data_IF_464842709690
#
_entry.id   IF_464842709690
#
_cell.length_a   1.000
_cell.length_b   1.000
_cell.length_c   1.000
_cell.angle_alpha   90.00
_cell.angle_beta   90.00
_cell.angle_gamma   90.00
#
_symmetry.space_group_name_H-M   'P 1'
#
loop_
_entity.id
_entity.type
_entity.pdbx_description
1 polymer ?
#
# COMPACT_ATOMS: atom_id res chain seq x y z
N UNK A 1 -27.08 15.95 4.82
CA UNK A 1 -25.79 15.31 5.84
C UNK A 1 -25.44 14.00 5.03
N UNK A 2 -26.58 13.29 5.45
CA UNK A 2 -26.16 11.76 5.12
C UNK A 2 -25.35 11.39 4.01
N UNK A 3 -25.48 11.75 2.65
CA UNK A 3 -24.74 11.68 1.54
C UNK A 3 -23.29 11.69 1.83
N UNK A 4 -22.79 12.91 2.64
CA UNK A 4 -21.23 13.06 3.03
C UNK A 4 -20.69 11.76 3.81
N UNK A 5 -21.61 11.25 5.02
CA UNK A 5 -21.39 10.72 5.80
C UNK A 5 -20.83 8.98 5.24
N UNK A 6 -22.00 8.72 4.34
CA UNK A 6 -21.55 7.58 3.25
C UNK A 6 -20.59 7.72 2.64
N UNK A 7 -20.44 8.86 1.75
CA UNK A 7 -18.93 8.66 0.91
C UNK A 7 -17.62 8.57 2.19
N UNK A 8 -17.68 9.16 2.94
CA UNK A 8 -16.68 9.17 4.27
C UNK A 8 -15.96 7.80 4.57
N UNK A 9 -17.63 7.21 4.58
CA UNK A 9 -17.37 5.24 5.53
C UNK A 9 -16.58 4.40 4.48
N UNK A 10 -17.45 5.11 3.09
CA UNK A 10 -17.00 4.01 1.49
C UNK A 10 -15.20 4.61 1.55
N UNK A 11 -14.90 5.82 1.93
CA UNK A 11 -13.64 6.04 1.57
C UNK A 11 -12.39 5.23 2.71
N UNK A 12 -12.80 5.67 4.25
CA UNK A 12 -12.14 4.61 4.74
C UNK A 12 -11.88 2.95 4.81
N UNK A 13 -13.01 2.38 4.68
CA UNK A 13 -13.23 1.08 3.61
C UNK A 13 -12.18 1.09 2.60
N UNK A 14 -11.77 2.00 1.36
CA UNK A 14 -11.27 1.76 0.48
C UNK A 14 -9.43 1.75 0.94
N UNK A 15 -9.66 2.53 1.90
CA UNK A 15 -7.85 3.14 2.22
C UNK A 15 -7.82 1.43 3.48
N UNK A 16 -8.68 0.94 3.94
CA UNK A 16 -8.27 -0.27 4.54
C UNK A 16 -8.30 -1.59 3.87
N UNK A 17 -8.91 -1.84 2.72
CA UNK A 17 -8.89 -2.41 1.56
C UNK A 17 -7.46 -2.56 1.08
N UNK A 18 -6.96 -1.02 1.03
CA UNK A 18 -5.53 -0.51 0.50
C UNK A 18 -4.82 -1.46 0.88
N UNK A 19 -4.74 -1.06 1.87
CA UNK A 19 -3.83 -1.53 3.41
C UNK A 19 -3.50 -3.14 3.04
N UNK A 20 -4.47 -4.01 3.66
CA UNK A 20 -4.89 -5.31 3.17
C UNK A 20 -3.83 -5.88 2.16
N UNK A 21 -4.11 -4.87 0.98
CA UNK A 21 -3.37 -5.61 0.11
C UNK A 21 -1.97 -5.38 -0.16
N UNK A 22 -1.76 -4.29 0.46
CA UNK A 22 -0.19 -3.58 0.65
C UNK A 22 0.16 -4.76 1.75
N UNK A 23 -0.10 -4.90 2.56
CA UNK A 23 0.21 -5.97 3.59
C UNK A 23 0.08 -7.53 2.78
N UNK A 24 -0.81 -7.99 2.57
CA UNK A 24 -0.52 -9.11 1.70
C UNK A 24 0.55 -9.26 0.40
N UNK A 25 0.80 -8.13 -0.59
CA UNK A 25 1.45 -8.08 -1.16
C UNK A 25 3.28 -8.19 -0.76
N UNK A 26 3.50 -7.71 0.24
CA UNK A 26 4.53 -7.54 0.88
C UNK A 26 4.99 -9.41 1.88
N UNK A 27 3.88 -9.91 2.23
CA UNK A 27 3.88 -11.16 2.67
C UNK A 27 4.32 -12.46 1.27
N UNK A 28 3.90 -12.07 0.53
CA UNK A 28 3.92 -12.36 -0.76
C UNK A 28 5.64 -12.72 -1.56
N UNK A 29 5.91 -11.42 -1.46
CA UNK A 29 7.70 -11.50 -1.61
C UNK A 29 8.31 -11.44 -0.39
N UNK A 30 8.31 -11.58 0.66
CA UNK A 30 8.74 -12.19 1.87
C UNK A 30 9.22 -13.40 1.18
N UNK A 31 8.22 -14.38 1.45
CA UNK A 31 8.16 -15.82 0.62
C UNK A 31 8.62 -16.02 -0.32
N UNK A 32 8.42 -15.65 -1.21
CA UNK A 32 9.56 -15.82 -2.62
C UNK A 32 10.65 -15.74 -2.75
N UNK A 33 11.25 -14.28 -1.66
CA UNK A 33 12.68 -14.55 -1.62
C UNK A 33 13.05 -15.34 -0.36
N UNK A 34 12.54 -15.98 0.59
CA UNK A 34 12.85 -17.03 1.01
C UNK A 34 13.23 -18.55 0.65
N UNK A 35 11.94 -18.67 -0.09
CA UNK A 35 12.50 -19.75 -1.40
C UNK A 35 13.33 -19.63 -2.23
N UNK A 36 13.81 -17.86 -2.81
CA UNK A 36 14.76 -18.34 -3.63
C UNK A 36 15.83 -18.28 -3.19
N UNK A 37 16.40 -18.12 -1.50
CA UNK A 37 17.17 -18.29 -0.44
C UNK A 37 17.92 -19.40 -0.47
N UNK A 38 16.50 -20.66 -0.44
CA UNK A 38 16.61 -22.15 0.07
C UNK A 38 17.22 -22.72 -1.36
N UNK A 39 16.17 -22.42 -2.80
CA UNK A 39 16.83 -22.95 -4.12
C UNK A 39 18.40 -22.68 -4.40
N UNK A 40 18.90 -21.26 -4.10
CA UNK A 40 20.18 -20.50 -4.18
C UNK A 40 21.12 -21.64 -3.74
N UNK A 41 21.02 -21.90 -2.51
CA UNK A 41 21.77 -23.25 -1.94
C UNK A 41 22.08 -24.84 -2.30
N UNK A 42 21.10 -24.77 -3.31
CA UNK A 42 20.63 -25.98 -4.53
C UNK A 42 21.53 -25.94 -5.83
N UNK A 43 21.72 -24.62 -6.00
CA UNK A 43 22.08 -24.79 -7.60
C UNK A 43 23.26 -23.73 -7.88
N UNK A 44 24.37 -24.71 -8.32
CA UNK A 44 25.58 -24.47 -8.37
C UNK A 44 25.94 -23.66 -10.06
N UNK A 45 26.56 -22.89 -10.43
CA UNK A 45 26.80 -22.51 -11.99
C UNK A 45 26.12 -20.61 -12.11
N UNK A 46 26.62 -20.62 -13.35
CA UNK A 46 25.74 -19.60 -13.97
C UNK A 46 24.45 -19.12 -13.98
N UNK A 47 23.41 -20.29 -13.74
CA UNK A 47 21.98 -20.00 -13.69
C UNK A 47 22.44 -19.52 -12.69
N UNK A 48 22.84 -19.05 -11.40
CA UNK A 48 22.85 -18.35 -9.74
C UNK A 48 22.70 -16.78 -10.04
N UNK A 49 23.74 -16.22 -11.11
CA UNK A 49 23.37 -15.01 -11.03
C UNK A 49 22.50 -14.39 -11.96
N UNK A 50 21.99 -14.86 -12.55
CA UNK A 50 20.96 -14.06 -13.41
C UNK A 50 19.46 -14.66 -12.54
N UNK A 51 19.57 -15.78 -12.25
CA UNK A 51 18.29 -15.69 -11.10
C UNK A 51 18.51 -14.66 -10.09
N UNK A 52 19.66 -14.82 -9.24
CA UNK A 52 19.83 -13.58 -8.35
C UNK A 52 19.66 -11.79 -9.00
N UNK A 53 19.89 -11.78 -10.37
CA UNK A 53 19.58 -10.43 -10.84
C UNK A 53 18.20 -10.52 -10.77
N UNK A 54 17.70 -11.50 -11.51
CA UNK A 54 16.04 -11.36 -11.60
C UNK A 54 15.37 -10.99 -10.39
N UNK A 55 15.66 -11.94 -9.12
CA UNK A 55 14.94 -11.80 -8.38
C UNK A 55 15.30 -10.18 -7.27
N UNK A 56 16.55 -10.03 -7.51
CA UNK A 56 16.39 -8.64 -6.83
C UNK A 56 15.71 -7.64 -7.72
N UNK A 57 16.04 -7.35 -8.96
CA UNK A 57 14.99 -6.32 -9.70
C UNK A 57 13.19 -6.41 -9.37
N UNK A 58 12.65 -7.87 -9.14
CA UNK A 58 11.25 -8.13 -8.87
C UNK A 58 11.53 -7.92 -7.67
N UNK A 59 11.96 -7.68 -6.31
CA UNK A 59 11.83 -7.33 -5.38
C UNK A 59 12.16 -5.98 -4.97
N UNK A 60 13.02 -5.06 -5.84
CA UNK A 60 13.07 -3.71 -5.40
C UNK A 60 11.85 -3.28 -6.21
N UNK A 61 11.75 -4.06 -7.29
CA UNK A 61 10.10 -3.32 -8.09
C UNK A 61 8.77 -3.36 -7.04
N UNK A 62 8.86 -4.28 -6.32
CA UNK A 62 7.59 -4.61 -5.66
C UNK A 62 7.86 -3.74 -4.00
N UNK A 63 8.94 -3.43 -3.85
CA UNK A 63 9.15 -2.16 -2.52
C UNK A 63 8.94 -1.11 -3.59
N UNK A 64 9.37 -0.51 -4.21
CA UNK A 64 8.67 0.82 -5.00
C UNK A 64 6.85 0.72 -5.09
N UNK A 65 6.58 -0.60 -5.92
CA UNK A 65 5.28 -0.16 -5.38
C UNK A 65 4.17 -0.02 -4.19
N UNK A 66 5.00 -0.50 -3.07
CA UNK A 66 4.26 -0.86 -2.12
C UNK A 66 4.76 0.95 -1.38
N UNK A 67 5.80 1.44 -1.95
CA UNK A 67 5.74 2.80 -1.22
C UNK A 67 5.40 3.50 -1.84
N UNK A 68 5.00 3.22 -3.43
CA UNK A 68 3.93 3.89 -3.83
C UNK A 68 2.22 3.98 -3.26
N UNK A 69 2.38 3.47 -3.23
CA UNK A 69 0.68 3.26 -2.35
C UNK A 69 0.83 3.45 -1.08
N UNK A 70 1.76 3.11 -0.57
CA UNK A 70 1.01 3.73 0.96
C UNK A 70 1.50 5.37 0.96
N UNK A 71 2.12 6.10 -0.29
CA UNK A 71 1.77 7.61 -0.62
C UNK A 71 0.43 7.95 -1.32
N UNK A 72 0.06 7.19 -1.70
CA UNK A 72 -1.12 7.43 -2.50
C UNK A 72 -2.33 6.79 -1.27
N UNK A 73 -2.62 5.81 -0.22
CA UNK A 73 -3.00 6.04 1.40
C UNK A 73 -2.88 7.50 1.92
N UNK A 74 -1.85 8.13 2.16
CA UNK A 74 -1.00 9.06 3.31
C UNK A 74 -1.98 10.16 2.62
N UNK A 75 -2.10 10.31 1.18
CA UNK A 75 -2.78 11.19 0.49
C UNK A 75 -4.11 11.48 0.78
N UNK A 76 -4.29 10.18 0.39
CA UNK A 76 -6.16 9.76 0.49
C UNK A 76 -6.66 9.92 2.35
N UNK A 77 -6.12 9.48 3.28
CA UNK A 77 -6.29 10.22 4.67
C UNK A 77 -5.92 11.45 4.75
N UNK A 78 -4.63 11.94 4.37
CA UNK A 78 -4.88 13.66 4.62
C UNK A 78 -5.56 14.55 3.46
N UNK A 79 -6.24 14.19 2.52
CA UNK A 79 -7.37 14.84 1.90
C UNK A 79 -8.64 14.53 2.57
N UNK A 80 -8.80 13.53 3.09
CA UNK A 80 -9.76 13.33 4.28
C UNK A 80 -9.93 14.36 5.00
N UNK A 81 -9.25 14.28 5.85
CA UNK A 81 -8.89 15.08 7.33
C UNK A 81 -9.03 16.30 6.92
N UNK A 82 -8.53 17.34 6.03
CA UNK A 82 -8.92 18.61 5.57
C UNK A 82 -10.35 18.42 5.04
N UNK A 83 -10.73 17.83 4.17
CA UNK A 83 -12.21 17.80 4.02
C UNK A 83 -13.18 17.42 5.20
N UNK A 84 -12.91 16.48 5.88
CA UNK A 84 -13.76 16.63 7.18
C UNK A 84 -13.52 18.02 8.33
N UNK A 85 -12.41 18.38 8.66
CA UNK A 85 -12.44 19.58 8.81
C UNK A 85 -12.84 20.70 8.49
N UNK A 86 -12.97 21.20 6.90
CA UNK A 86 -13.32 22.43 6.58
C UNK A 86 -15.27 22.37 6.43
N UNK A 87 -15.70 21.05 6.52
CA UNK A 87 -17.40 20.84 6.34
C UNK A 87 -17.69 20.72 8.16
N UNK A 88 -16.87 20.38 9.29
CA UNK A 88 -17.01 20.95 10.65
C UNK A 88 -17.23 22.20 10.67
N UNK A 89 -16.08 22.74 10.49
CA UNK A 89 -16.00 24.53 10.73
C UNK A 89 -17.04 25.03 9.95
N UNK A 90 -17.33 25.14 8.65
CA UNK A 90 -18.35 25.57 7.41
C UNK A 90 -20.11 25.20 8.73
N UNK A 91 -20.40 24.35 8.63
CA UNK A 91 -20.91 24.02 9.61
C UNK A 91 -21.32 24.55 10.55
N UNK A 92 -20.19 24.62 11.76
CA UNK A 92 -20.74 25.36 12.74
C UNK A 92 -20.66 27.38 12.83
N UNK A 93 -19.86 27.55 11.21
CA UNK A 93 -20.04 28.94 10.86
C UNK A 93 -21.78 29.18 11.20
N UNK A 94 -22.30 28.52 10.29
CA UNK A 94 -23.76 28.46 9.91
C UNK A 94 -24.78 27.76 10.62
N UNK A 95 -24.51 27.31 12.02
CA UNK A 95 -25.58 27.52 13.10
C UNK A 95 -25.33 28.16 14.20
N UNK A 96 -25.11 29.23 14.09
CA UNK A 96 -25.29 31.00 14.82
C UNK A 96 -26.35 31.62 13.89
#
# INVERSE_FOLDING_TARGET
>A
MDRLVVDFAALQDATDSLTSHIDATEAMLNRVEQIVRKLESSWEGSAHDGFHTTVAEWCSTARDLHTQLRRIRDFVVTAHRNHASAVHTNIGIWRV
#
